data_IF_647170271160
#
_entry.id   IF_647170271160
#
_cell.length_a   1.000
_cell.length_b   1.000
_cell.length_c   1.000
_cell.angle_alpha   90.00
_cell.angle_beta   90.00
_cell.angle_gamma   90.00
#
_symmetry.space_group_name_H-M   'P 1'
#
loop_
_entity.id
_entity.type
_entity.pdbx_description
1 polymer ?
#
# COMPACT_ATOMS: atom_id res chain seq x y z
N UNK A 1 2.10 -28.27 8.60
CA UNK A 1 2.79 -26.45 8.77
C UNK A 1 2.05 -25.85 8.96
N UNK A 2 2.43 -24.75 10.58
CA UNK A 2 2.35 -24.44 11.51
C UNK A 2 1.80 -22.48 10.70
N UNK A 3 0.88 -22.05 10.54
CA UNK A 3 0.37 -20.73 10.87
C UNK A 3 1.19 -19.50 11.07
N UNK A 4 2.24 -19.27 10.69
CA UNK A 4 3.09 -18.28 11.32
C UNK A 4 2.22 -17.11 11.31
N UNK A 5 0.88 -16.83 10.61
CA UNK A 5 0.65 -15.19 10.61
C UNK A 5 1.50 -14.27 9.93
N UNK A 6 2.53 -14.50 9.18
CA UNK A 6 3.56 -13.63 8.78
C UNK A 6 4.00 -12.30 9.56
N UNK A 7 3.87 -10.97 9.11
CA UNK A 7 4.68 -10.27 9.72
C UNK A 7 4.06 -9.62 11.30
N UNK A 8 2.69 -10.34 11.48
CA UNK A 8 1.81 -10.12 12.33
C UNK A 8 1.74 -11.03 13.66
N UNK A 9 2.05 -12.17 13.33
CA UNK A 9 2.83 -13.15 13.86
C UNK A 9 4.25 -12.84 14.98
N UNK A 10 5.41 -12.33 13.99
CA UNK A 10 6.50 -12.08 14.20
C UNK A 10 6.36 -10.96 15.35
N UNK A 11 6.06 -9.75 14.66
CA UNK A 11 5.50 -8.43 15.91
C UNK A 11 4.80 -8.91 17.38
N UNK A 12 3.91 -9.72 16.91
CA UNK A 12 2.95 -10.47 18.82
C UNK A 12 3.57 -11.37 19.53
N UNK A 13 5.00 -12.32 18.95
CA UNK A 13 5.82 -12.63 19.53
C UNK A 13 6.92 -12.34 20.28
N UNK A 14 7.53 -10.76 19.49
CA UNK A 14 8.17 -9.90 20.24
C UNK A 14 6.97 -9.12 21.07
N UNK A 15 6.08 -8.87 20.98
CA UNK A 15 5.14 -7.62 21.98
C UNK A 15 5.65 -8.65 23.18
N UNK A 16 5.07 -10.30 23.33
CA UNK A 16 5.14 -10.93 24.02
C UNK A 16 6.28 -11.27 24.94
N UNK A 17 7.58 -11.15 24.60
CA UNK A 17 8.81 -11.33 24.91
C UNK A 17 9.08 -10.08 25.47
N UNK A 18 8.93 -9.04 25.09
CA UNK A 18 9.19 -7.82 25.36
C UNK A 18 8.66 -7.63 26.88
N UNK A 19 7.14 -7.78 26.71
CA UNK A 19 6.40 -7.68 27.89
C UNK A 19 7.13 -8.31 29.39
N UNK A 20 7.63 -9.45 29.25
CA UNK A 20 8.42 -10.43 30.53
C UNK A 20 9.85 -9.39 30.60
N UNK A 21 10.67 -9.01 29.41
CA UNK A 21 12.10 -8.27 29.94
C UNK A 21 12.40 -7.34 30.03
N UNK A 22 10.86 -6.13 29.86
CA UNK A 22 11.32 -5.03 29.79
C UNK A 22 10.27 -4.48 30.25
N UNK A 23 9.00 -4.63 30.13
CA UNK A 23 7.35 -4.22 30.29
C UNK A 23 7.12 -2.72 30.01
N UNK A 24 8.28 -2.58 29.31
CA UNK A 24 7.88 -0.64 28.61
C UNK A 24 6.84 -0.66 28.32
N UNK A 25 5.75 0.75 28.89
CA UNK A 25 4.49 1.35 28.28
C UNK A 25 4.35 1.54 26.86
N UNK A 26 5.79 2.19 26.09
CA UNK A 26 6.48 2.49 24.89
C UNK A 26 7.06 1.63 24.28
N UNK A 27 6.23 1.19 23.06
CA UNK A 27 7.28 0.32 22.32
C UNK A 27 6.88 0.73 20.80
N UNK A 28 8.74 1.02 20.11
CA UNK A 28 9.18 1.29 19.14
C UNK A 28 9.35 0.18 18.31
N UNK A 29 8.26 0.75 16.96
CA UNK A 29 8.19 -0.59 16.01
C UNK A 29 9.37 0.13 14.81
N UNK A 30 10.22 -0.84 14.47
CA UNK A 30 11.24 -0.63 13.29
C UNK A 30 10.92 -1.58 12.31
N UNK A 31 11.12 -2.53 11.20
CA UNK A 31 11.55 -2.81 10.14
C UNK A 31 12.85 -3.01 10.10
N UNK A 32 13.63 -4.16 9.79
CA UNK A 32 15.06 -4.63 9.88
C UNK A 32 15.53 -3.68 9.53
N UNK A 33 15.20 -3.25 8.14
CA UNK A 33 16.28 -2.28 7.41
C UNK A 33 15.82 -0.85 7.47
N UNK A 34 15.45 -0.21 8.33
CA UNK A 34 15.02 1.15 9.23
C UNK A 34 15.78 1.31 10.52
N UNK A 35 16.55 2.60 10.40
CA UNK A 35 17.27 2.63 11.51
C UNK A 35 16.85 4.37 11.96
N UNK A 36 17.78 4.07 13.25
CA UNK A 36 16.89 6.08 13.74
C UNK A 36 18.08 6.93 13.72
N UNK A 37 17.86 7.52 12.22
CA UNK A 37 18.86 8.53 12.32
C UNK A 37 18.46 10.64 13.01
N UNK A 38 17.54 10.40 14.04
CA UNK A 38 17.44 11.61 14.78
C UNK A 38 17.73 10.55 16.29
N UNK A 39 18.56 10.74 17.18
CA UNK A 39 18.45 10.53 18.51
C UNK A 39 16.98 10.65 19.40
N UNK A 40 16.66 12.43 18.92
CA UNK A 40 15.31 12.51 19.79
C UNK A 40 13.88 11.87 19.62
N UNK A 41 14.06 11.15 17.98
CA UNK A 41 13.09 10.56 17.92
C UNK A 41 11.96 10.20 18.66
N UNK A 42 13.02 9.59 19.73
CA UNK A 42 11.56 8.34 21.40
C UNK A 42 11.46 9.73 21.64
N UNK A 43 12.17 10.94 22.00
CA UNK A 43 11.81 11.90 22.90
C UNK A 43 10.49 12.83 22.51
N UNK A 44 10.81 12.76 21.23
CA UNK A 44 9.41 13.44 20.26
C UNK A 44 8.56 12.66 20.45
N UNK A 45 8.14 11.54 20.17
CA UNK A 45 7.02 10.84 20.05
C UNK A 45 6.34 10.90 21.67
N UNK A 46 7.13 10.54 22.73
CA UNK A 46 6.38 10.64 24.36
C UNK A 46 5.84 11.61 24.50
N UNK A 47 6.94 12.71 23.91
CA UNK A 47 6.21 14.07 24.50
C UNK A 47 4.96 14.11 24.10
N UNK A 48 4.26 13.27 22.81
CA UNK A 48 2.74 13.55 22.36
C UNK A 48 1.87 12.28 23.65
N UNK A 49 2.40 11.35 23.77
CA UNK A 49 2.28 10.16 24.50
C UNK A 49 1.69 10.94 25.98
N UNK A 50 2.40 12.00 26.40
CA UNK A 50 2.34 12.17 28.12
C UNK A 50 1.66 14.13 27.99
N UNK A 51 1.65 14.48 27.03
CA UNK A 51 1.08 15.66 26.69
C UNK A 51 -0.21 15.58 27.49
N UNK A 52 -0.65 16.24 28.65
CA UNK A 52 -1.73 16.20 28.93
C UNK A 52 -3.22 16.73 28.41
N UNK A 53 -3.15 17.49 27.07
CA UNK A 53 -4.26 18.08 26.34
C UNK A 53 -4.61 16.58 25.33
N UNK A 54 -3.67 16.03 25.00
CA UNK A 54 -3.79 14.92 23.81
C UNK A 54 -3.38 12.99 24.10
N UNK A 55 -3.12 13.20 25.53
CA UNK A 55 -2.49 11.94 25.86
C UNK A 55 -3.21 11.08 26.72
N UNK A 56 -4.99 11.37 26.56
CA UNK A 56 -5.27 10.16 26.83
C UNK A 56 -5.90 9.31 25.70
N UNK A 57 -5.90 10.00 24.75
CA UNK A 57 -6.12 9.32 23.29
C UNK A 57 -5.33 8.74 22.57
N UNK A 58 -4.00 9.39 22.28
CA UNK A 58 -3.00 8.67 21.18
C UNK A 58 -2.50 7.44 21.44
N UNK A 59 -3.30 6.04 21.06
CA UNK A 59 -2.22 4.66 20.68
C UNK A 59 -1.35 4.98 20.03
N UNK A 60 -1.05 5.58 19.68
CA UNK A 60 0.33 5.31 18.83
C UNK A 60 0.59 6.85 17.91
N UNK A 61 2.23 6.84 17.88
CA UNK A 61 2.65 8.39 17.35
C UNK A 61 3.52 7.59 16.25
N UNK A 62 2.76 8.26 14.80
CA UNK A 62 3.49 7.57 13.44
C UNK A 62 4.57 9.01 12.82
N UNK A 63 5.29 8.02 12.27
CA UNK A 63 6.45 9.33 11.81
C UNK A 63 6.44 8.34 10.06
N UNK A 64 6.80 9.76 9.03
CA UNK A 64 6.97 8.97 7.67
C UNK A 64 8.21 8.42 7.75
N UNK A 65 7.93 7.19 6.51
CA UNK A 65 9.11 6.33 5.98
C UNK A 65 9.98 6.88 5.35
N UNK A 66 10.80 7.68 5.52
CA UNK A 66 11.75 7.90 4.47
C UNK A 66 13.13 7.13 4.20
N UNK A 67 13.23 7.32 3.16
CA UNK A 67 14.68 6.43 2.65
C UNK A 67 16.08 6.97 2.05
N UNK A 68 16.85 6.32 2.32
CA UNK A 68 18.28 6.48 2.08
C UNK A 68 18.68 6.54 1.02
N UNK A 69 18.23 5.67 0.05
CA UNK A 69 18.90 5.26 -1.09
C UNK A 69 17.59 5.77 -2.67
N UNK A 70 17.11 7.07 -2.12
CA UNK A 70 16.15 7.19 -3.08
C UNK A 70 17.03 8.49 -4.17
N UNK A 71 16.69 8.21 -5.50
CA UNK A 71 17.42 8.97 -6.21
C UNK A 71 16.60 10.80 -6.65
N UNK A 72 17.15 11.36 -6.63
CA UNK A 72 16.65 12.85 -7.40
C UNK A 72 15.29 12.81 -7.98
N UNK A 73 15.60 11.87 -9.28
CA UNK A 73 14.90 11.39 -9.97
C UNK A 73 14.18 10.22 -9.22
N UNK A 74 13.12 10.38 -8.94
CA UNK A 74 12.00 8.95 -7.70
C UNK A 74 11.12 8.82 -8.90
N UNK A 75 11.67 7.81 -10.25
CA UNK A 75 11.01 7.21 -11.18
C UNK A 75 9.83 5.87 -10.82
N UNK A 76 10.18 5.49 -9.83
CA UNK A 76 9.14 4.28 -8.94
C UNK A 76 8.52 5.35 -7.82
N UNK A 77 8.19 5.95 -7.63
CA UNK A 77 7.10 6.78 -6.40
C UNK A 77 7.69 6.10 -5.36
N UNK A 78 9.17 5.62 -4.79
CA UNK A 78 9.65 4.87 -3.46
C UNK A 78 9.17 5.68 -2.94
N UNK A 79 9.54 6.84 -2.51
CA UNK A 79 8.94 8.01 -1.76
C UNK A 79 7.75 7.74 -1.17
N UNK A 80 6.98 7.19 -1.82
CA UNK A 80 5.62 7.76 -1.27
C UNK A 80 4.55 9.11 -1.16
N UNK A 81 5.20 10.28 -1.66
CA UNK A 81 5.07 11.25 -1.49
C UNK A 81 3.85 11.49 -1.26
N UNK A 82 3.00 11.07 -2.13
CA UNK A 82 1.45 11.43 -1.38
C UNK A 82 1.24 11.05 -0.53
N UNK A 83 1.06 10.10 -0.11
CA UNK A 83 0.81 9.51 1.32
C UNK A 83 1.46 10.32 2.24
N UNK A 84 2.53 10.49 2.52
CA UNK A 84 3.61 10.84 3.79
C UNK A 84 3.58 12.24 3.79
N UNK A 85 3.14 13.12 2.49
CA UNK A 85 3.58 14.44 2.23
C UNK A 85 2.29 15.46 2.03
N UNK A 86 1.18 14.40 1.67
CA UNK A 86 -0.15 14.90 1.63
C UNK A 86 -1.23 14.38 2.72
N UNK A 87 -0.99 13.04 2.72
CA UNK A 87 -2.57 12.56 3.14
C UNK A 87 -2.16 12.49 4.44
N UNK A 88 -1.52 11.97 5.12
CA UNK A 88 -0.93 11.60 6.54
C UNK A 88 -1.38 12.61 7.25
N UNK A 89 -0.39 13.99 6.93
CA UNK A 89 -0.91 15.71 7.56
C UNK A 89 -2.60 15.54 7.51
N UNK A 90 -3.01 15.50 6.36
CA UNK A 90 -4.18 15.85 6.15
C UNK A 90 -5.43 14.72 7.20
N UNK A 91 -4.79 13.63 7.50
CA UNK A 91 -5.35 12.75 8.57
C UNK A 91 -5.18 13.07 9.94
N UNK A 92 -4.31 13.35 10.31
CA UNK A 92 -3.97 14.15 11.42
C UNK A 92 -4.74 15.26 12.29
N UNK A 93 -5.58 15.71 10.86
CA UNK A 93 -6.91 16.25 11.24
C UNK A 93 -8.06 15.97 11.87
N UNK A 94 -8.21 14.66 11.10
CA UNK A 94 -9.01 14.17 11.54
C UNK A 94 -9.15 12.69 12.52
N UNK A 95 -8.32 12.84 13.68
CA UNK A 95 -8.00 12.12 14.78
C UNK A 95 -6.93 10.90 14.87
N UNK A 96 -6.11 11.78 13.88
CA UNK A 96 -4.66 11.11 13.21
C UNK A 96 -4.89 10.04 12.11
N UNK A 97 -3.12 9.77 11.44
CA UNK A 97 -2.90 8.80 10.00
C UNK A 97 -3.30 7.60 10.77
N UNK A 98 -3.18 6.90 9.44
CA UNK A 98 -3.08 5.13 9.42
C UNK A 98 -1.48 4.60 9.80
N UNK A 99 -2.06 3.58 10.81
CA UNK A 99 -1.09 2.73 11.28
C UNK A 99 -0.14 2.76 10.15
N UNK A 100 1.16 2.76 9.72
CA UNK A 100 1.90 1.82 8.89
C UNK A 100 3.38 0.70 9.24
N UNK A 101 2.96 0.23 9.20
CA UNK A 101 3.97 -1.31 9.59
C UNK A 101 5.55 -0.74 9.90
N UNK A 102 5.87 0.28 10.08
CA UNK A 102 7.14 0.41 10.21
C UNK A 102 7.32 1.89 10.94
N UNK A 103 8.35 2.32 11.64
CA UNK A 103 8.33 4.05 12.08
C UNK A 103 7.16 4.56 13.38
N UNK A 104 6.87 4.20 13.75
CA UNK A 104 6.01 4.07 15.00
C UNK A 104 6.32 4.01 16.64
N UNK A 105 5.57 4.40 17.39
CA UNK A 105 5.64 4.58 18.68
C UNK A 105 4.42 4.25 19.28
N UNK A 106 4.07 3.41 19.56
CA UNK A 106 2.53 2.70 20.41
C UNK A 106 2.47 2.18 21.87
N UNK A 107 1.43 2.59 22.36
CA UNK A 107 1.30 2.50 23.67
C UNK A 107 1.00 0.99 23.69
N UNK A 108 1.69 0.00 24.31
CA UNK A 108 1.72 -1.73 24.87
C UNK A 108 0.03 -1.27 25.05
N UNK A 109 -0.75 -0.60 26.37
CA UNK A 109 -2.10 -1.05 26.51
C UNK A 109 -3.34 -0.62 25.52
N UNK A 110 -2.44 0.33 24.53
CA UNK A 110 -3.51 -0.26 23.10
C UNK A 110 -3.95 -1.21 22.76
N UNK A 111 -2.61 -2.46 22.57
CA UNK A 111 -2.66 -3.50 22.03
C UNK A 111 -3.01 -4.61 22.87
N UNK A 112 -3.44 -4.32 24.39
CA UNK A 112 -4.13 -5.43 25.17
C UNK A 112 -5.31 -5.26 25.45
N UNK A 113 -5.74 -3.98 24.85
CA UNK A 113 -6.96 -4.12 25.15
C UNK A 113 -7.71 -3.42 26.38
N UNK A 114 -9.08 -3.49 26.68
CA UNK A 114 -9.65 -3.03 27.86
C UNK A 114 -9.74 -4.27 29.08
N UNK A 115 -9.00 -5.69 28.42
CA UNK A 115 -8.90 -6.55 29.26
C UNK A 115 -8.12 -6.50 30.27
N UNK A 116 -7.30 -5.64 30.27
CA UNK A 116 -6.34 -5.58 31.17
C UNK A 116 -6.55 -4.10 31.74
N UNK A 117 -7.15 -4.55 33.13
CA UNK A 117 -7.54 -3.58 34.30
C UNK A 117 -7.46 -3.82 35.74
N UNK A 118 -6.96 -3.04 36.66
CA UNK A 118 -6.39 -3.03 37.80
C UNK A 118 -8.14 -4.11 38.74
N UNK A 119 -7.60 -5.23 39.05
CA UNK A 119 -8.31 -6.35 39.90
C UNK A 119 -9.13 -7.31 38.79
N UNK A 120 -8.06 -7.27 37.27
CA UNK A 120 -8.33 -8.36 36.05
C UNK A 120 -8.49 -9.97 37.08
N UNK A 121 -9.20 -10.80 36.64
CA UNK A 121 -8.94 -11.82 37.00
C UNK A 121 -7.83 -12.89 35.79
N UNK A 122 -6.97 -13.34 36.94
CA UNK A 122 -5.54 -14.20 36.20
C UNK A 122 -6.07 -15.13 35.41
N UNK A 123 -7.15 -15.77 35.95
CA UNK A 123 -7.37 -17.10 35.00
C UNK A 123 -8.38 -16.44 33.48
N UNK A 124 -9.18 -15.22 33.54
CA UNK A 124 -9.62 -14.44 32.98
C UNK A 124 -8.66 -14.24 31.93
N UNK A 125 -7.50 -13.20 32.00
CA UNK A 125 -6.60 -13.23 31.42
C UNK A 125 -5.57 -14.34 30.47
N UNK A 126 -5.81 -15.60 31.07
CA UNK A 126 -4.99 -16.53 30.28
C UNK A 126 -5.77 -17.33 29.13
N UNK A 127 -7.51 -16.70 28.90
CA UNK A 127 -7.89 -17.34 28.15
C UNK A 127 -7.41 -16.24 26.96
N UNK A 128 -6.91 -15.05 26.93
CA UNK A 128 -6.57 -14.07 26.20
C UNK A 128 -5.40 -13.89 26.01
N UNK A 129 -4.56 -13.85 26.84
CA UNK A 129 -3.06 -13.70 26.55
C UNK A 129 -1.91 -14.97 26.87
N UNK A 130 -2.57 -16.32 26.85
CA UNK A 130 -1.99 -17.32 27.47
C UNK A 130 -2.01 -17.84 28.82
N UNK A 131 -0.79 -19.05 28.86
CA UNK A 131 -0.65 -19.55 29.99
C UNK A 131 0.01 -19.34 30.65
N UNK A 132 1.29 -18.78 30.31
CA UNK A 132 2.28 -18.01 31.30
C UNK A 132 1.72 -17.02 32.28
N UNK A 133 2.34 -17.34 33.31
CA UNK A 133 2.19 -16.51 34.57
C UNK A 133 2.67 -15.32 34.98
N UNK A 134 3.83 -15.33 34.57
CA UNK A 134 4.97 -14.21 34.20
C UNK A 134 4.32 -13.36 33.50
N UNK A 135 4.27 -13.58 31.99
CA UNK A 135 3.52 -12.48 31.26
C UNK A 135 1.92 -12.22 32.28
N UNK A 136 1.22 -12.70 32.39
CA UNK A 136 0.08 -12.17 32.93
C UNK A 136 0.24 -11.14 34.45
N UNK A 137 1.04 -11.58 35.19
CA UNK A 137 1.96 -10.39 36.09
C UNK A 137 2.32 -9.48 35.47
N UNK A 138 3.25 -9.33 34.55
CA UNK A 138 3.45 -8.39 33.77
C UNK A 138 2.49 -7.42 33.22
N UNK A 139 1.12 -8.07 32.87
CA UNK A 139 0.14 -7.29 32.65
C UNK A 139 -0.56 -6.41 33.85
N UNK A 140 -0.93 -7.51 34.78
CA UNK A 140 -1.16 -6.64 36.08
C UNK A 140 -0.45 -5.32 36.52
N UNK A 141 0.86 -5.91 36.50
CA UNK A 141 2.14 -5.06 37.41
C UNK A 141 1.76 -3.45 36.41
N UNK A 142 1.48 -3.52 34.59
CA UNK A 142 1.44 -2.35 33.88
C UNK A 142 0.03 -1.82 34.42
N UNK A 143 -0.96 -2.25 34.70
CA UNK A 143 -2.22 -1.84 34.92
C UNK A 143 -2.33 -0.98 36.37
N UNK A 144 -1.18 -1.53 37.09
CA UNK A 144 -1.07 -0.63 38.89
C UNK A 144 0.15 0.57 38.26
N UNK A 145 0.87 0.64 37.29
CA UNK A 145 1.67 1.70 37.46
C UNK A 145 3.11 1.86 38.30
N UNK A 146 3.24 0.22 38.80
CA UNK A 146 4.47 -0.15 39.95
C UNK A 146 5.35 -0.39 39.17
N UNK A 147 6.25 -0.03 38.60
CA UNK A 147 7.76 -0.68 38.31
C UNK A 147 8.34 -1.42 39.48
N UNK A 148 8.07 -2.65 39.78
CA UNK A 148 8.73 -3.29 40.79
C UNK A 148 9.56 -4.73 39.61
N UNK A 149 10.65 -4.47 39.70
CA UNK A 149 12.05 -4.94 39.25
C UNK A 149 12.01 -6.27 40.23
N UNK A 150 11.70 -7.63 39.46
CA UNK A 150 11.75 -8.98 41.05
C UNK A 150 13.12 -9.48 40.89
N UNK A 151 13.63 -9.82 41.55
CA UNK A 151 14.50 -10.72 41.75
C UNK A 151 14.68 -12.03 40.87
N UNK A 152 14.24 -11.69 39.69
CA UNK A 152 14.19 -12.94 38.71
C UNK A 152 15.50 -13.49 38.34
N UNK A 153 15.80 -14.39 38.52
CA UNK A 153 17.56 -14.98 37.73
C UNK A 153 17.07 -14.94 36.31
N UNK A 154 18.71 -14.37 35.37
CA UNK A 154 18.65 -14.36 34.29
C UNK A 154 17.81 -14.98 33.26
N UNK A 155 18.66 -16.32 34.06
CA UNK A 155 18.28 -17.89 33.29
C UNK A 155 16.61 -18.37 33.11
N UNK A 156 16.33 -17.59 34.58
CA UNK A 156 14.35 -17.73 34.72
C UNK A 156 13.64 -16.97 33.46
N UNK A 157 14.45 -15.73 33.16
CA UNK A 157 13.63 -15.15 32.23
C UNK A 157 14.07 -15.23 31.10
N UNK A 158 15.38 -15.77 30.46
CA UNK A 158 15.73 -16.31 29.58
C UNK A 158 14.39 -17.44 28.88
N UNK A 159 14.30 -18.59 30.00
CA UNK A 159 13.70 -19.76 29.62
C UNK A 159 11.81 -19.44 29.08
N UNK A 160 11.69 -18.56 30.12
CA UNK A 160 10.07 -17.83 30.06
C UNK A 160 10.34 -16.78 28.52
N UNK A 161 11.12 -16.23 28.32
CA UNK A 161 11.01 -15.54 26.78
C UNK A 161 11.24 -16.38 25.80
N UNK A 162 11.57 -17.70 25.83
CA UNK A 162 11.77 -18.76 24.29
C UNK A 162 10.22 -19.46 24.66
N UNK A 163 9.95 -19.78 25.96
CA UNK A 163 8.79 -19.84 25.98
C UNK A 163 7.54 -19.13 25.39
N UNK A 164 7.28 -17.84 25.39
CA UNK A 164 6.69 -16.75 25.04
C UNK A 164 6.85 -16.35 23.29
N UNK A 165 7.96 -16.99 23.29
CA UNK A 165 8.16 -16.95 21.88
C UNK A 165 7.80 -18.37 20.80
N UNK A 166 7.38 -19.50 21.44
CA UNK A 166 6.88 -20.74 20.60
C UNK A 166 5.98 -19.86 19.65
N UNK A 167 6.00 -20.99 18.52
CA UNK A 167 5.13 -21.31 17.99
C UNK A 167 3.87 -21.20 18.19
N UNK A 168 3.53 -22.11 18.87
CA UNK A 168 2.04 -22.41 19.73
C UNK A 168 1.76 -21.55 20.70
N UNK A 169 2.53 -20.85 21.43
CA UNK A 169 2.11 -19.99 22.55
C UNK A 169 0.54 -19.16 22.38
N UNK A 170 0.00 -18.79 20.94
CA UNK A 170 -1.13 -17.77 20.81
C UNK A 170 -1.89 -18.95 20.69
N UNK A 171 -1.59 -20.78 20.69
CA UNK A 171 -2.61 -21.39 20.20
C UNK A 171 -3.66 -21.54 21.37
N UNK A 172 -4.96 -21.49 20.92
CA UNK A 172 -6.33 -21.27 21.52
C UNK A 172 -6.62 -19.79 22.40
N UNK A 173 -5.88 -19.05 22.11
CA UNK A 173 -5.88 -17.53 23.00
C UNK A 173 -6.42 -16.61 22.10
N UNK A 174 -6.46 -15.44 22.39
CA UNK A 174 -6.92 -14.25 21.56
C UNK A 174 -6.13 -13.53 20.93
N UNK A 175 -4.49 -13.87 20.53
CA UNK A 175 -3.30 -13.50 19.62
C UNK A 175 -4.21 -13.08 18.62
N UNK A 176 -3.96 -11.74 17.50
CA UNK A 176 -3.79 -12.05 16.59
C UNK A 176 -5.49 -11.63 16.07
N UNK A 177 -6.61 -11.93 16.93
CA UNK A 177 -7.78 -12.06 17.12
C UNK A 177 -8.45 -10.60 17.45
N UNK A 178 -7.96 -10.14 18.99
CA UNK A 178 -8.84 -9.44 19.56
C UNK A 178 -7.55 -8.56 20.57
N UNK A 179 -6.30 -9.24 20.47
CA UNK A 179 -5.26 -8.93 21.14
C UNK A 179 -4.20 -8.64 20.81
N UNK A 180 -2.78 -7.82 20.39
CA UNK A 180 -2.14 -7.98 19.77
C UNK A 180 -2.08 -6.94 18.57
N UNK A 181 -1.66 -7.77 17.48
CA UNK A 181 -1.46 -6.78 16.17
C UNK A 181 -2.94 -8.06 15.56
N UNK A 182 -3.54 -7.92 14.41
CA UNK A 182 -4.16 -8.66 13.99
C UNK A 182 -3.83 -9.28 12.67
N UNK A 183 -4.03 -10.94 12.93
CA UNK A 183 -3.31 -12.11 12.08
C UNK A 183 -4.43 -11.97 11.05
N UNK A 184 -6.09 -11.21 10.97
CA UNK A 184 -6.48 -11.47 9.19
C UNK A 184 -5.94 -11.18 8.01
N UNK A 185 -5.50 -10.46 7.81
CA UNK A 185 -4.81 -9.75 6.53
C UNK A 185 -3.31 -9.85 6.55
N UNK A 186 -2.75 -9.72 5.43
CA UNK A 186 -1.16 -9.19 5.12
C UNK A 186 -1.05 -7.93 5.57
N UNK A 187 -2.11 -7.01 5.32
CA UNK A 187 -2.06 -5.19 6.42
C UNK A 187 -1.98 -5.68 7.23
N UNK A 188 -1.62 -6.25 8.41
CA UNK A 188 -1.62 -6.12 10.09
C UNK A 188 -1.36 -4.93 10.11
N UNK A 189 -1.04 -4.34 10.03
CA UNK A 189 -1.00 -2.56 10.42
C UNK A 189 -2.03 -2.23 10.49
N UNK A 190 -2.09 -2.00 9.02
CA UNK A 190 -3.72 -0.64 8.50
C UNK A 190 -4.63 -1.57 9.33
N UNK A 191 -4.99 -3.12 9.46
CA UNK A 191 -6.14 -3.23 10.41
C UNK A 191 -5.89 -3.03 11.41
N UNK A 192 -4.91 -2.98 12.54
CA UNK A 192 -5.10 -2.91 13.88
C UNK A 192 -5.00 -1.20 14.07
N UNK A 193 -4.54 -0.56 13.48
CA UNK A 193 -4.92 1.13 13.27
C UNK A 193 -6.44 0.87 13.08
N UNK A 194 -7.49 0.60 12.42
CA UNK A 194 -7.74 0.39 11.97
C UNK A 194 -8.90 0.11 13.22
N UNK A 195 -8.94 -1.26 13.60
CA UNK A 195 -9.44 -1.65 15.17
C UNK A 195 -8.97 -0.82 16.20
N UNK A 196 -8.00 -0.17 16.15
CA UNK A 196 -7.73 0.63 17.84
C UNK A 196 -8.54 2.05 17.23
N UNK A 197 -8.59 2.66 16.35
CA UNK A 197 -9.33 3.89 15.93
C UNK A 197 -10.67 3.64 15.91
N UNK A 198 -11.41 2.82 15.53
CA UNK A 198 -12.57 2.06 15.86
C UNK A 198 -12.78 2.33 17.61
N UNK A 199 -12.29 1.50 18.50
CA UNK A 199 -12.61 1.46 19.39
C UNK A 199 -12.30 3.13 20.25
N UNK A 200 -11.84 4.28 18.88
CA UNK A 200 -11.98 5.47 19.77
C UNK A 200 -10.41 5.95 20.42
N UNK A 201 -9.32 5.16 20.03
CA UNK A 201 -8.16 5.65 20.09
C UNK A 201 -7.93 6.58 18.80
N UNK A 202 -6.88 7.27 18.95
CA UNK A 202 -6.46 8.35 18.42
C UNK A 202 -4.82 8.13 17.74
N UNK A 203 -4.35 8.48 16.98
CA UNK A 203 -2.80 9.07 16.39
C UNK A 203 -2.29 9.95 16.36
N UNK A 204 -1.03 10.18 15.87
CA UNK A 204 -0.34 11.63 16.17
C UNK A 204 0.37 11.82 14.47
N UNK A 205 0.65 12.07 13.75
CA UNK A 205 1.92 12.35 12.87
C UNK A 205 2.32 13.19 12.89
N UNK A 206 3.52 12.90 13.34
CA UNK A 206 5.24 13.68 13.44
C UNK A 206 5.87 13.89 12.06
N UNK A 207 5.73 15.08 11.38
CA UNK A 207 6.66 15.43 9.95
C UNK A 207 7.83 16.18 10.44
N UNK A 208 8.39 16.01 11.28
CA UNK A 208 9.77 16.90 11.25
C UNK A 208 10.63 17.66 10.28
N UNK A 209 11.14 18.52 9.64
CA UNK A 209 11.85 18.83 8.25
C UNK A 209 13.56 18.02 8.50
N UNK A 210 13.90 17.35 9.67
CA UNK A 210 15.11 16.13 9.87
C UNK A 210 14.26 14.60 9.98
N UNK A 211 14.55 14.15 8.86
CA UNK A 211 13.95 12.74 9.19
C UNK A 211 14.26 11.91 10.61
N UNK A 212 13.51 11.54 11.17
CA UNK A 212 13.43 10.62 12.68
C UNK A 212 14.42 9.29 12.29
N UNK A 213 13.56 9.10 11.29
CA UNK A 213 13.97 7.35 10.95
C UNK A 213 14.30 7.43 9.46
N UNK A 214 15.24 6.43 9.11
CA UNK A 214 15.76 6.23 7.59
C UNK A 214 15.68 4.25 6.98
N UNK A 215 15.69 3.87 6.01
CA UNK A 215 15.57 2.78 5.50
C UNK A 215 15.87 2.89 4.15
N UNK A 216 15.62 1.65 3.44
CA UNK A 216 15.81 1.23 2.09
C UNK A 216 14.49 1.23 1.24
N UNK A 217 14.34 2.29 0.11
CA UNK A 217 13.33 2.19 -0.66
C UNK A 217 13.85 1.26 -1.53
N UNK A 218 12.17 0.88 -2.29
CA UNK A 218 12.40 -0.06 -3.38
C UNK A 218 12.72 1.07 -5.18
N UNK A 219 14.21 0.16 -5.35
CA UNK A 219 14.67 0.78 -6.67
C UNK A 219 14.43 0.27 -7.68
N UNK A 220 13.67 -0.76 -7.83
CA UNK A 220 13.32 -1.60 -9.45
C UNK A 220 11.92 -1.60 -9.32
N UNK A 221 11.23 -2.28 -10.79
CA UNK A 221 9.78 -2.26 -11.32
C UNK A 221 9.61 -3.60 -10.48
N UNK A 222 10.33 -4.74 -10.52
CA UNK A 222 9.97 -5.94 -9.46
C UNK A 222 9.47 -5.76 -8.46
N UNK A 223 10.70 -4.96 -7.59
CA UNK A 223 9.92 -5.29 -6.25
C UNK A 223 9.04 -4.24 -5.90
N UNK A 224 8.66 -3.03 -6.91
CA UNK A 224 7.79 -1.86 -6.78
C UNK A 224 6.46 -2.88 -6.86
N UNK A 225 6.19 -3.42 -7.82
CA UNK A 225 4.97 -4.23 -8.27
C UNK A 225 4.80 -5.34 -7.26
N UNK A 226 5.69 -6.39 -7.02
CA UNK A 226 5.44 -7.03 -5.77
C UNK A 226 4.75 -6.65 -4.72
N UNK A 227 5.34 -5.81 -3.81
CA UNK A 227 5.34 -4.84 -3.07
C UNK A 227 3.82 -4.37 -3.08
N UNK A 228 3.60 -3.77 -4.58
CA UNK A 228 2.39 -3.38 -4.71
C UNK A 228 1.37 -3.99 -4.39
N UNK A 229 1.15 -5.47 -5.30
CA UNK A 229 0.30 -6.53 -5.44
C UNK A 229 -0.08 -7.25 -3.99
N UNK A 230 0.93 -7.39 -2.91
CA UNK A 230 0.93 -7.39 -1.49
C UNK A 230 -0.15 -6.48 -0.81
N UNK A 231 0.00 -5.41 -0.58
CA UNK A 231 -0.54 -4.42 -0.19
C UNK A 231 -2.49 -4.07 -0.58
N UNK A 232 -2.27 -4.32 -2.38
CA UNK A 232 -3.55 -4.58 -2.58
C UNK A 232 -4.44 -5.81 -2.34
N UNK A 233 -3.47 -6.90 -2.02
CA UNK A 233 -4.52 -7.99 -1.50
C UNK A 233 -4.89 -7.88 -0.24
N UNK A 234 -4.09 -7.36 0.83
CA UNK A 234 -3.75 -7.12 2.33
C UNK A 234 -5.32 -5.73 2.44
N UNK A 235 -5.14 -4.70 1.42
CA UNK A 235 -6.37 -3.65 1.64
C UNK A 235 -7.46 -4.36 1.20
N UNK A 236 -7.81 -5.37 0.51
CA UNK A 236 -9.06 -5.50 -0.27
C UNK A 236 -9.32 -7.14 0.81
N UNK A 237 -8.57 -7.75 0.90
CA UNK A 237 -9.00 -8.55 1.94
C UNK A 237 -9.79 -7.99 3.47
N UNK A 238 -9.69 -6.84 3.76
CA UNK A 238 -9.95 -6.08 4.65
C UNK A 238 -11.40 -5.34 4.48
N UNK A 239 -11.14 -5.03 2.68
CA UNK A 239 -12.52 -4.15 2.55
C UNK A 239 -13.67 -5.33 2.74
N UNK A 240 -13.40 -6.88 1.96
CA UNK A 240 -14.06 -7.49 1.63
C UNK A 240 -14.60 -8.39 3.02
N UNK A 241 -14.28 -7.86 4.23
CA UNK A 241 -14.03 -8.72 5.35
C UNK A 241 -15.52 -7.88 5.95
N UNK A 242 -15.42 -8.80 7.53
CA UNK A 242 -16.14 -8.49 8.46
C UNK A 242 -15.60 -6.63 9.09
N UNK A 243 -14.13 -6.41 8.98
CA UNK A 243 -13.71 -5.47 8.80
C UNK A 243 -13.65 -4.45 8.05
N UNK A 244 -14.42 -4.53 7.04
CA UNK A 244 -14.67 -3.55 5.98
C UNK A 244 -15.14 -2.20 6.60
N UNK A 245 -14.82 -0.78 6.52
CA UNK A 245 -14.91 0.68 7.43
C UNK A 245 -16.37 0.94 7.03
N UNK A 246 -16.70 0.95 6.05
CA UNK A 246 -18.59 1.00 5.93
C UNK A 246 -19.37 0.24 6.19
N UNK A 247 -19.01 -0.82 7.02
CA UNK A 247 -20.03 -2.00 7.34
C UNK A 247 -19.52 -2.33 8.87
N UNK A 248 -18.25 -2.26 9.53
CA UNK A 248 -17.62 -2.83 10.81
C UNK A 248 -18.99 -2.21 11.91
N UNK A 249 -19.05 -2.40 12.75
CA UNK A 249 -20.21 -2.14 14.01
C UNK A 249 -20.16 -1.24 14.25
N UNK A 250 -20.18 -1.23 15.92
CA UNK A 250 -20.09 0.33 16.38
C UNK A 250 -18.70 0.77 16.66
N UNK A 251 -18.47 1.57 15.86
CA UNK A 251 -17.33 2.43 15.39
C UNK A 251 -17.28 3.69 16.40
N UNK A 252 -16.45 3.95 16.73
CA UNK A 252 -16.06 5.68 17.76
C UNK A 252 -15.44 6.64 16.43
N UNK A 253 -15.25 6.01 15.45
CA UNK A 253 -14.56 7.20 14.07
C UNK A 253 -15.48 8.06 13.96
N UNK A 254 -15.50 9.08 13.21
CA UNK A 254 -16.33 10.07 12.70
C UNK A 254 -16.48 9.46 10.82
N UNK A 255 -17.51 9.86 10.28
CA UNK A 255 -18.21 9.53 9.19
C UNK A 255 -17.00 9.80 7.83
N UNK A 256 -15.94 10.91 8.06
CA UNK A 256 -14.98 11.37 7.10
C UNK A 256 -13.60 10.15 7.54
N UNK A 257 -13.20 9.92 8.74
CA UNK A 257 -12.08 9.15 9.03
C UNK A 257 -12.14 7.29 8.00
N UNK A 258 -13.83 7.01 8.55
CA UNK A 258 -14.23 6.07 7.93
C UNK A 258 -14.55 5.99 6.07
N UNK A 259 -14.75 6.99 5.52
CA UNK A 259 -14.45 7.39 4.23
C UNK A 259 -12.99 7.28 3.87
N UNK A 260 -11.90 7.81 4.69
CA UNK A 260 -10.54 7.87 4.00
C UNK A 260 -10.17 6.19 4.26
N UNK A 261 -10.50 5.31 5.32
CA UNK A 261 -10.25 3.96 5.73
C UNK A 261 -11.02 3.16 4.06
N UNK A 262 -12.41 3.57 4.04
CA UNK A 262 -13.01 2.43 2.99
C UNK A 262 -12.19 3.04 1.81
N UNK A 263 -12.01 4.27 1.39
CA UNK A 263 -11.25 4.44 -0.04
C UNK A 263 -10.06 3.79 -0.04
N UNK A 264 -9.16 3.66 0.98
CA UNK A 264 -7.63 2.97 0.92
C UNK A 264 -8.16 1.34 0.84
N UNK A 265 -9.05 0.61 1.28
CA UNK A 265 -9.27 -0.51 0.94
C UNK A 265 -9.60 -0.87 -0.40
N UNK A 266 -10.79 -0.06 -0.95
CA UNK A 266 -11.40 -0.07 -2.10
C UNK A 266 -10.64 0.63 -3.31
N UNK A 267 -9.11 1.12 -3.06
CA UNK A 267 -8.39 1.61 -3.71
C UNK A 267 -7.84 1.40 -5.02
N UNK A 268 -7.47 -0.36 -4.59
CA UNK A 268 -6.83 -1.15 -5.66
C UNK A 268 -8.28 -1.39 -6.79
N UNK A 269 -9.41 -1.22 -6.28
CA UNK A 269 -10.16 -1.62 -7.39
C UNK A 269 -10.36 -0.86 -8.65
N UNK A 270 -9.69 0.50 -8.33
CA UNK A 270 -8.95 1.64 -9.72
C UNK A 270 -8.83 0.46 -10.86
N UNK A 271 -7.98 -0.70 -10.51
CA UNK A 271 -7.62 -1.13 -11.71
C UNK A 271 -8.90 -1.40 -13.04
N UNK A 272 -9.84 -1.77 -12.02
CA UNK A 272 -10.94 -2.21 -13.20
C UNK A 272 -11.36 -0.60 -13.74
N UNK A 273 -11.85 0.33 -13.99
CA UNK A 273 -12.24 1.68 -14.46
C UNK A 273 -10.55 2.19 -15.33
N UNK A 274 -9.48 1.79 -14.40
CA UNK A 274 -8.06 2.53 -15.98
C UNK A 274 -7.96 0.82 -16.96
N UNK A 275 -8.38 -0.08 -16.31
CA UNK A 275 -8.07 -1.16 -17.86
C UNK A 275 -9.62 -1.18 -18.69
N UNK A 276 -10.54 -0.45 -18.28
CA UNK A 276 -11.66 0.19 -19.19
C UNK A 276 -11.26 1.38 -20.28
N UNK A 277 -10.65 2.16 -19.50
CA UNK A 277 -9.88 3.34 -19.98
C UNK A 277 -8.58 3.57 -20.43
N UNK A 278 -7.89 2.12 -20.87
CA UNK A 278 -6.70 1.93 -21.69
C UNK A 278 -7.37 1.03 -23.08
N UNK A 279 -8.66 0.16 -22.96
CA UNK A 279 -9.27 -0.22 -24.17
C UNK A 279 -9.87 0.05 -24.66
N UNK A 280 -10.90 0.06 -24.45
CA UNK A 280 -12.54 0.73 -24.43
C UNK A 280 -12.18 1.65 -25.54
N UNK A 281 -11.95 2.97 -25.25
CA UNK A 281 -11.68 3.88 -26.16
C UNK A 281 -11.27 3.82 -27.22
N UNK A 282 -10.12 3.05 -27.11
CA UNK A 282 -9.14 2.43 -28.42
C UNK A 282 -9.92 1.21 -29.16
N UNK A 283 -10.61 0.39 -28.51
CA UNK A 283 -11.25 -0.46 -29.86
C UNK A 283 -12.57 0.43 -30.27
N UNK A 284 -13.31 1.25 -29.81
CA UNK A 284 -14.04 2.26 -30.52
C UNK A 284 -12.95 3.23 -31.52
N UNK A 285 -12.16 3.46 -31.09
CA UNK A 285 -11.23 4.35 -31.93
C UNK A 285 -11.15 3.88 -33.24
N UNK A 286 -10.85 2.46 -33.11
CA UNK A 286 -10.62 1.46 -34.62
C UNK A 286 -11.74 1.27 -35.24
N UNK A 287 -12.67 1.13 -34.70
CA UNK A 287 -14.09 0.72 -35.30
C UNK A 287 -14.53 2.09 -35.67
N UNK A 288 -14.63 3.36 -34.64
CA UNK A 288 -14.94 4.55 -35.82
C UNK A 288 -16.06 4.88 -34.49
N UNK A 289 -16.49 4.14 -33.78
CA UNK A 289 -17.30 4.34 -32.84
C UNK A 289 -17.18 5.58 -31.54
N UNK A 290 -17.89 6.74 -32.15
CA UNK A 290 -17.59 8.18 -30.94
C UNK A 290 -18.45 7.18 -29.48
N UNK A 291 -17.59 8.10 -28.20
CA UNK A 291 -17.59 7.19 -27.17
C UNK A 291 -17.61 8.83 -26.43
N UNK A 292 -17.28 9.72 -26.95
CA UNK A 292 -17.28 10.79 -25.89
C UNK A 292 -17.92 12.05 -26.83
N UNK A 293 -18.52 13.07 -26.27
CA UNK A 293 -19.05 14.24 -27.30
C UNK A 293 -17.97 14.76 -28.25
N UNK A 294 -18.18 14.81 -29.83
CA UNK A 294 -17.72 15.95 -30.67
C UNK A 294 -16.98 17.49 -29.74
N UNK A 295 -15.83 17.49 -30.29
CA UNK A 295 -14.93 18.98 -30.32
C UNK A 295 -16.30 20.23 -29.99
N UNK A 296 -17.17 19.71 -31.28
CA UNK A 296 -17.76 21.43 -31.55
C UNK A 296 -19.05 21.11 -30.22
N UNK A 297 -19.40 19.59 -29.40
CA UNK A 297 -20.31 19.75 -28.68
C UNK A 297 -20.44 20.17 -27.57
N UNK A 298 -21.18 21.23 -26.96
CA UNK A 298 -21.05 22.16 -25.87
C UNK A 298 -20.90 21.05 -24.38
N UNK A 299 -20.97 19.91 -24.65
CA UNK A 299 -20.64 18.49 -23.45
C UNK A 299 -19.26 18.51 -23.46
N UNK A 300 -18.53 18.45 -24.44
CA UNK A 300 -17.29 18.60 -25.05
C UNK A 300 -16.14 19.63 -23.72
N UNK A 301 -16.85 20.56 -22.92
CA UNK A 301 -16.15 21.24 -22.30
C UNK A 301 -15.99 20.83 -20.92
N UNK A 302 -17.23 19.80 -20.59
CA UNK A 302 -17.24 19.27 -19.06
C UNK A 302 -16.47 18.27 -18.87
N UNK A 303 -16.20 17.66 -19.95
CA UNK A 303 -15.34 16.54 -20.05
C UNK A 303 -13.87 17.00 -19.86
N UNK A 304 -13.37 18.39 -20.88
CA UNK A 304 -12.19 19.19 -20.35
C UNK A 304 -11.96 19.10 -19.52
N UNK A 305 -13.03 20.00 -18.88
CA UNK A 305 -12.81 20.74 -17.47
C UNK A 305 -12.37 19.57 -16.33
N UNK A 306 -13.01 18.35 -16.29
CA UNK A 306 -13.20 17.34 -15.43
C UNK A 306 -11.33 17.03 -15.40
N UNK A 307 -11.01 16.58 -16.87
CA UNK A 307 -9.89 16.46 -17.18
C UNK A 307 -8.57 17.17 -16.51
N UNK A 308 -8.83 18.20 -17.20
CA UNK A 308 -8.05 19.26 -16.77
C UNK A 308 -8.12 19.70 -15.11
N UNK A 309 -9.00 20.44 -14.63
CA UNK A 309 -8.89 20.53 -12.76
C UNK A 309 -8.65 18.97 -12.16
N UNK A 310 -8.72 17.17 -12.26
CA UNK A 310 -8.17 16.71 -12.11
C UNK A 310 -6.24 16.36 -12.18
N UNK A 311 -5.96 16.89 -13.05
CA UNK A 311 -4.50 16.81 -13.46
C UNK A 311 -4.19 18.13 -12.77
N UNK A 312 -4.70 19.34 -13.04
CA UNK A 312 -4.51 20.65 -12.00
C UNK A 312 -4.23 20.21 -10.34
N UNK A 313 -5.37 20.17 -10.13
CA UNK A 313 -5.19 19.35 -8.30
C UNK A 313 -3.93 18.74 -8.26
N UNK A 314 -4.06 17.51 -8.90
CA UNK A 314 -2.56 16.65 -8.55
C UNK A 314 -1.65 17.11 -8.87
N UNK A 315 -1.11 18.24 -9.83
CA UNK A 315 0.29 19.15 -9.92
C UNK A 315 0.06 20.29 -8.51
N UNK A 316 -1.07 20.92 -8.47
CA UNK A 316 -0.76 21.69 -7.30
C UNK A 316 -0.54 20.70 -5.93
N UNK A 317 -1.47 19.83 -5.74
CA UNK A 317 -0.67 19.14 -4.51
C UNK A 317 0.84 18.61 -4.75
N UNK A 318 1.42 18.40 -5.60
CA UNK A 318 2.69 17.96 -6.20
C UNK A 318 3.71 19.07 -5.37
N UNK A 319 3.19 20.42 -6.07
CA UNK A 319 4.00 21.50 -5.88
C UNK A 319 3.80 22.23 -4.70
N UNK A 320 2.82 22.00 -4.10
CA UNK A 320 2.88 22.26 -2.42
C UNK A 320 3.64 21.62 -1.55
N UNK A 321 3.79 20.11 -1.61
CA UNK A 321 4.94 18.83 -1.05
C UNK A 321 6.35 19.09 -1.43
N UNK A 322 6.50 20.32 -2.56
CA UNK A 322 8.29 20.22 -3.08
C UNK A 322 8.59 19.49 -4.33
N UNK A 323 7.81 18.61 -4.86
CA UNK A 323 7.72 18.15 -5.76
C UNK A 323 7.80 19.06 -7.63
N UNK A 324 7.80 18.58 -8.63
CA UNK A 324 8.27 19.52 -9.67
C UNK A 324 7.11 18.03 -10.65
N UNK A 325 7.45 19.13 -12.40
CA UNK A 325 6.34 18.09 -13.12
C UNK A 325 7.16 16.93 -13.56
N UNK A 326 8.21 16.83 -13.68
CA UNK A 326 8.92 15.36 -13.47
C UNK A 326 7.98 14.44 -12.51
N UNK A 327 7.82 14.70 -10.95
CA UNK A 327 7.26 14.19 -10.34
C UNK A 327 5.67 13.56 -10.45
N UNK A 328 5.13 14.87 -11.25
CA UNK A 328 3.64 14.30 -11.84
C UNK A 328 3.72 13.36 -12.82
N UNK A 329 4.52 13.26 -13.55
CA UNK A 329 4.78 11.93 -14.68
C UNK A 329 4.97 10.73 -14.39
N UNK A 330 6.21 10.97 -13.20
CA UNK A 330 6.65 9.83 -12.25
C UNK A 330 5.27 8.71 -11.70
N UNK A 331 4.72 9.85 -10.83
CA UNK A 331 3.30 8.93 -10.36
C UNK A 331 2.62 9.19 -10.75
N UNK A 332 2.18 9.67 -11.73
CA UNK A 332 0.95 9.43 -13.45
C UNK A 332 1.14 7.68 -13.72
N UNK A 333 2.45 7.55 -13.78
CA UNK A 333 2.88 6.45 -14.73
C UNK A 333 3.19 5.11 -13.67
N UNK A 334 3.72 5.09 -12.18
CA UNK A 334 3.59 4.33 -11.42
C UNK A 334 2.10 3.92 -11.36
N UNK A 335 1.27 5.15 -11.11
CA UNK A 335 -0.12 4.58 -10.67
C UNK A 335 -0.72 3.84 -11.91
N UNK A 336 -0.23 4.50 -13.21
CA UNK A 336 -1.54 3.52 -14.49
C UNK A 336 -0.46 2.04 -14.26
N UNK A 337 0.72 2.12 -14.40
CA UNK A 337 1.81 0.49 -13.92
C UNK A 337 0.83 -0.56 -12.77
N UNK A 338 1.28 0.70 -11.77
CA UNK A 338 0.26 -0.68 -10.69
C UNK A 338 -1.14 -0.82 -11.15
N UNK A 339 -1.92 -0.45 -11.05
CA UNK A 339 -3.33 0.04 -11.67
C UNK A 339 -3.76 -1.39 -12.49
N UNK A 340 -2.78 -1.71 -13.52
CA UNK A 340 -2.93 -2.74 -14.94
C UNK A 340 -2.38 -3.72 -13.97
N UNK A 341 -1.66 -4.15 -12.87
CA UNK A 341 -0.67 -5.42 -12.80
C UNK A 341 -0.92 -5.11 -11.47
N UNK A 342 -0.79 -4.87 -10.42
CA UNK A 342 -0.39 -5.12 -8.49
C UNK A 342 -1.58 -4.82 -8.01
N UNK A 343 -2.55 -3.94 -8.78
CA UNK A 343 -4.10 -3.79 -7.94
C UNK A 343 -4.54 -4.95 -9.17
N UNK A 344 -4.79 -5.32 -10.24
CA UNK A 344 -5.76 -6.41 -10.38
C UNK A 344 -4.87 -7.07 -10.15
N UNK A 345 -4.33 -7.88 -9.76
CA UNK A 345 -3.42 -9.59 -9.11
C UNK A 345 -3.66 -9.45 -7.71
N UNK A 346 -3.83 -8.31 -7.19
CA UNK A 346 -3.48 -8.16 -5.27
C UNK A 346 -5.34 -8.12 -5.11
N UNK A 347 -6.39 -7.62 -6.00
CA UNK A 347 -7.43 -7.95 -5.90
C UNK A 347 -8.04 -9.61 -6.13
N UNK A 348 -7.45 -9.52 -7.66
CA UNK A 348 -7.84 -11.12 -7.62
C UNK A 348 -7.20 -12.40 -6.67
N UNK A 349 -6.42 -12.23 -6.15
CA UNK A 349 -5.60 -12.29 -4.80
C UNK A 349 -6.35 -12.84 -3.71
N UNK A 350 -7.09 -11.49 -3.34
CA UNK A 350 -7.81 -11.82 -2.50
C UNK A 350 -9.36 -12.40 -2.26
N UNK A 351 -9.95 -12.37 -3.70
CA UNK A 351 -10.89 -12.64 -4.05
C UNK A 351 -10.97 -14.60 -4.05
N UNK A 352 -9.55 -14.87 -4.21
CA UNK A 352 -9.50 -16.46 -4.64
C UNK A 352 -9.39 -17.10 -3.04
N UNK A 353 -8.24 -16.09 -2.13
CA UNK A 353 -8.45 -16.29 -1.06
C UNK A 353 -9.63 -16.66 -0.45
N UNK A 354 -10.40 -15.40 -0.28
CA UNK A 354 -12.04 -16.02 0.19
C UNK A 354 -12.64 -16.67 -0.56
N UNK A 355 -12.39 -16.94 -1.30
CA UNK A 355 -13.29 -18.17 -1.82
C UNK A 355 -12.73 -20.00 -1.60
N UNK A 356 -11.34 -19.85 -0.88
CA UNK A 356 -10.68 -20.82 -0.71
C UNK A 356 -9.65 -21.14 -1.38
N UNK A 357 -9.64 -20.98 -2.94
CA UNK A 357 -9.40 -21.81 -3.78
C UNK A 357 -7.82 -21.05 -4.02
N UNK A 358 -7.13 -20.49 -2.77
CA UNK A 358 -5.64 -20.26 -2.80
C UNK A 358 -5.44 -20.18 -1.21
N UNK A 359 -4.32 -20.26 -0.84
CA UNK A 359 -3.51 -19.88 0.68
C UNK A 359 -2.87 -19.16 0.77
N UNK A 360 -2.72 -18.38 1.35
CA UNK A 360 -2.22 -17.05 2.60
C UNK A 360 -0.81 -17.35 1.63
N UNK A 361 -0.14 -16.73 1.16
CA UNK A 361 1.39 -16.33 0.49
C UNK A 361 2.01 -15.43 0.78
N UNK A 362 2.94 -14.99 0.91
CA UNK A 362 3.93 -13.73 1.42
C UNK A 362 4.88 -13.75 0.52
N UNK A 363 5.14 -13.13 -0.42
CA UNK A 363 6.39 -12.77 -1.30
C UNK A 363 6.89 -11.83 -0.75
N UNK A 364 8.41 -11.72 -0.14
CA UNK A 364 9.20 -10.97 0.54
C UNK A 364 9.80 -9.99 -0.73
N UNK A 365 9.92 -8.68 -0.30
CA UNK A 365 10.23 -8.02 -1.41
C UNK A 365 11.95 -7.90 -1.08
N UNK A 366 12.81 -8.23 -2.08
CA UNK A 366 14.34 -8.67 -2.48
C UNK A 366 14.67 -7.06 -2.82
N UNK A 367 15.20 -6.32 -1.14
CA UNK A 367 16.01 -5.06 -1.13
C UNK A 367 17.58 -5.40 -1.30
N UNK A 368 17.93 -6.14 -1.50
CA UNK A 368 19.84 -6.18 -2.12
C UNK A 368 19.60 -5.56 -3.32
N UNK A 369 21.12 -4.24 -3.27
CA UNK A 369 21.41 -4.16 -4.06
C UNK A 369 22.28 -4.57 -5.09
N UNK A 370 21.98 -4.41 -6.24
CA UNK A 370 22.25 -4.72 -7.22
C UNK A 370 22.88 -3.43 -8.57
N UNK A 371 24.52 -3.36 -8.15
CA UNK A 371 25.04 -2.35 -8.75
C UNK A 371 24.02 -1.67 -9.68
N UNK A 372 24.22 -3.00 -11.11
CA UNK A 372 23.15 -2.17 -12.40
C UNK A 372 21.91 -1.70 -12.38
N UNK A 373 21.40 -2.35 -11.09
CA UNK A 373 19.98 -1.61 -11.05
C UNK A 373 20.00 -0.66 -10.87
N UNK A 374 20.43 -0.36 -9.60
CA UNK A 374 21.04 0.95 -8.89
C UNK A 374 21.60 2.50 -9.98
N UNK A 375 22.52 1.93 -11.31
CA UNK A 375 22.73 2.76 -11.64
C UNK A 375 22.20 3.24 -12.82
N UNK A 376 20.80 2.07 -13.45
CA UNK A 376 19.87 2.47 -13.98
C UNK A 376 19.04 3.20 -12.99
N UNK A 377 18.36 3.14 -12.21
CA UNK A 377 17.32 4.01 -11.85
C UNK A 377 17.95 5.20 -11.02
N UNK A 378 19.46 5.60 -10.82
CA UNK A 378 20.12 6.48 -10.75
C UNK A 378 19.98 7.50 -11.76
N UNK A 379 20.44 7.18 -13.13
CA UNK A 379 20.16 7.73 -14.27
C UNK A 379 18.42 7.96 -14.66
N UNK A 380 17.41 7.49 -13.82
CA UNK A 380 16.35 7.64 -14.34
C UNK A 380 15.91 6.61 -15.17
N UNK A 381 16.65 5.29 -15.56
CA UNK A 381 16.05 4.35 -16.59
C UNK A 381 15.21 3.62 -15.71
N UNK A 382 13.96 2.53 -16.44
CA UNK A 382 13.51 1.94 -15.86
C UNK A 382 14.00 0.20 -16.10
N UNK A 383 14.06 -0.29 -15.02
CA UNK A 383 14.59 -1.99 -15.39
C UNK A 383 13.59 -3.06 -15.54
N UNK A 384 13.36 -3.17 -17.03
CA UNK A 384 12.21 -4.28 -17.26
C UNK A 384 12.35 -5.79 -16.73
N UNK A 385 13.52 -5.94 -15.91
CA UNK A 385 13.62 -7.38 -15.44
C UNK A 385 12.68 -7.66 -14.29
N UNK A 386 11.53 -7.97 -14.82
CA UNK A 386 10.45 -8.33 -14.00
C UNK A 386 9.78 -9.58 -14.82
N UNK A 387 9.02 -10.44 -13.97
CA UNK A 387 8.09 -10.97 -14.26
C UNK A 387 7.34 -11.13 -15.72
N UNK A 388 7.09 -12.31 -16.78
CA UNK A 388 5.90 -11.87 -17.55
C UNK A 388 4.70 -11.66 -17.40
N UNK A 389 4.29 -12.22 -16.04
CA UNK A 389 2.58 -11.43 -15.96
C UNK A 389 2.85 -10.00 -15.28
N UNK A 390 3.62 -9.62 -14.98
CA UNK A 390 3.82 -8.16 -14.87
C UNK A 390 3.74 -7.22 -16.21
N UNK A 391 4.47 -7.49 -16.97
CA UNK A 391 5.15 -7.29 -18.45
C UNK A 391 4.04 -7.17 -19.43
N UNK A 392 3.60 -8.66 -19.46
CA UNK A 392 2.88 -8.74 -21.09
C UNK A 392 1.38 -8.20 -20.78
N UNK A 393 0.53 -7.53 -19.40
CA UNK A 393 -0.35 -6.54 -19.42
C UNK A 393 0.24 -4.64 -19.66
N UNK A 394 1.31 -4.76 -19.23
CA UNK A 394 1.40 -3.21 -19.58
C UNK A 394 1.98 -2.99 -21.38
N UNK A 395 2.71 -3.96 -21.79
CA UNK A 395 3.17 -4.17 -23.34
C UNK A 395 1.80 -4.20 -24.18
N UNK A 396 0.83 -5.25 -23.29
CA UNK A 396 -0.40 -5.57 -25.22
C UNK A 396 -1.02 -4.35 -24.80
N UNK A 397 -1.04 -3.66 -23.95
CA UNK A 397 -2.20 -2.55 -23.54
C UNK A 397 -1.31 -0.94 -24.71
N UNK A 398 0.00 -1.03 -24.17
CA UNK A 398 0.98 -0.31 -25.13
C UNK A 398 0.45 -0.30 -26.63
N UNK A 399 1.14 -1.73 -26.96
CA UNK A 399 0.95 -1.78 -28.32
C UNK A 399 -0.49 -1.64 -28.88
N UNK A 400 -1.90 -1.81 -28.45
CA UNK A 400 -3.40 -1.76 -28.47
C UNK A 400 -3.57 -0.09 -28.65
N UNK A 401 -2.52 0.58 -27.84
CA UNK A 401 -3.11 2.09 -27.81
C UNK A 401 -2.10 2.55 -29.22
N UNK A 402 -0.82 2.47 -29.51
CA UNK A 402 0.06 2.76 -30.20
C UNK A 402 -0.77 2.18 -31.86
N UNK A 403 -1.31 0.81 -32.04
CA UNK A 403 -2.19 0.77 -32.79
C UNK A 403 -3.51 1.26 -33.50
N UNK A 404 -4.37 1.48 -32.21
CA UNK A 404 -5.32 2.78 -31.91
C UNK A 404 -5.42 3.92 -32.72
N UNK A 405 -3.64 4.66 -32.07
CA UNK A 405 -3.21 5.73 -32.52
C UNK A 405 -3.43 6.10 -34.02
N UNK A 406 -2.15 4.54 -34.48
CA UNK A 406 -1.99 4.87 -35.94
C UNK A 406 -2.98 4.87 -36.85
N UNK A 407 -3.81 3.82 -36.60
CA UNK A 407 -5.01 3.19 -37.72
C UNK A 407 -6.03 4.03 -37.44
N UNK A 408 -6.43 4.04 -35.95
CA UNK A 408 -7.79 4.73 -36.32
C UNK A 408 -7.99 6.04 -35.91
N UNK A 409 -7.05 7.07 -35.76
CA UNK A 409 -6.26 8.43 -36.56
C UNK A 409 -6.66 8.82 -37.60
N UNK A 410 -5.57 7.44 -38.53
CA UNK A 410 -5.69 7.79 -39.95
C UNK A 410 -7.02 7.11 -40.54
N UNK A 411 -7.96 6.70 -40.08
CA UNK A 411 -9.21 6.62 -40.63
C UNK A 411 -9.95 7.48 -39.94
N UNK A 412 -9.96 8.30 -39.21
CA UNK A 412 -10.88 9.48 -38.39
C UNK A 412 -10.52 10.72 -39.56
N UNK A 413 -9.23 11.06 -39.76
CA UNK A 413 -9.03 11.64 -41.02
C UNK A 413 -9.42 11.42 -42.40
N UNK A 414 -9.22 10.22 -42.82
CA UNK A 414 -10.09 9.78 -43.90
C UNK A 414 -11.59 9.90 -44.32
N UNK A 415 -12.31 9.48 -42.97
CA UNK A 415 -13.43 9.79 -43.15
C UNK A 415 -14.25 11.12 -42.51
N UNK A 416 -13.14 12.15 -42.36
CA UNK A 416 -13.58 13.10 -41.71
C UNK A 416 -14.23 13.22 -40.70
N UNK A 417 -14.38 12.19 -39.49
CA UNK A 417 -14.65 12.24 -38.36
C UNK A 417 -13.84 12.51 -36.88
N UNK A 418 -12.53 13.52 -37.58
CA UNK A 418 -11.64 13.39 -36.53
C UNK A 418 -12.55 14.47 -35.35
N UNK A 419 -13.59 15.56 -35.29
CA UNK A 419 -14.30 16.21 -34.55
C UNK A 419 -15.21 14.96 -33.51
N UNK A 420 -15.44 14.28 -33.78
CA UNK A 420 -16.40 13.03 -33.17
C UNK A 420 -14.98 12.15 -32.29
N UNK A 421 -13.80 12.06 -33.27
CA UNK A 421 -12.90 11.22 -32.51
C UNK A 421 -11.54 11.86 -31.68
N UNK A 422 -12.18 12.79 -31.41
CA UNK A 422 -10.73 13.48 -30.95
C UNK A 422 -10.71 13.04 -29.39
N UNK A 423 -11.49 12.88 -28.39
CA UNK A 423 -10.86 12.93 -27.23
C UNK A 423 -10.46 11.04 -27.15
N UNK A 424 -10.87 10.56 -27.80
CA UNK A 424 -10.55 9.00 -28.46
C UNK A 424 -8.83 8.91 -28.84
N UNK A 425 -8.57 9.54 -29.72
CA UNK A 425 -7.21 9.89 -29.93
C UNK A 425 -6.24 10.73 -28.80
N UNK A 426 -6.69 11.52 -28.00
CA UNK A 426 -6.47 11.82 -27.11
C UNK A 426 -6.06 11.53 -26.33
N UNK A 427 -7.50 10.24 -25.19
CA UNK A 427 -6.68 9.12 -24.63
C UNK A 427 -5.61 8.36 -24.89
N UNK A 428 -5.88 7.52 -26.07
CA UNK A 428 -4.33 6.80 -26.57
C UNK A 428 -3.07 7.88 -26.79
N UNK A 429 -3.25 8.65 -27.06
CA UNK A 429 -2.05 9.90 -27.08
C UNK A 429 -1.44 9.99 -25.56
N UNK A 430 -2.30 10.27 -24.87
CA UNK A 430 -1.76 10.48 -23.31
C UNK A 430 -1.60 9.46 -22.81
N UNK A 431 -1.93 8.44 -22.79
CA UNK A 431 -1.75 7.02 -22.29
C UNK A 431 0.11 6.33 -23.07
N UNK A 432 0.69 7.05 -24.26
CA UNK A 432 1.62 6.47 -24.23
C UNK A 432 2.38 7.35 -24.24
N UNK A 433 2.26 8.94 -23.93
CA UNK A 433 3.15 9.74 -23.62
C UNK A 433 3.68 9.60 -22.29
N UNK A 434 2.48 9.30 -21.36
CA UNK A 434 2.64 9.19 -20.01
C UNK A 434 3.87 7.68 -19.86
N UNK A 435 3.53 6.93 -20.78
CA UNK A 435 4.40 5.48 -20.65
C UNK A 435 5.24 5.09 -21.68
N UNK A 436 5.80 6.64 -22.28
CA UNK A 436 6.64 6.58 -23.28
C UNK A 436 8.30 5.02 -22.59
N UNK A 437 8.56 5.32 -21.37
CA UNK A 437 9.45 4.10 -20.98
C UNK A 437 9.24 2.61 -21.44
N UNK A 438 7.90 2.48 -21.98
CA UNK A 438 7.87 1.04 -22.04
C UNK A 438 7.70 1.11 -23.59
N UNK A 439 7.71 2.25 -24.38
CA UNK A 439 8.21 1.79 -26.22
C UNK A 439 9.07 1.94 -25.96
N UNK A 440 10.00 2.58 -25.17
CA UNK A 440 11.75 2.82 -25.33
C UNK A 440 12.32 1.24 -24.64
N UNK A 441 11.87 0.95 -23.88
CA UNK A 441 12.34 -0.54 -23.35
C UNK A 441 11.72 -1.61 -24.48
N UNK A 442 10.60 -1.60 -25.60
CA UNK A 442 10.44 -2.05 -26.30
C UNK A 442 11.19 -2.27 -28.06
N UNK A 443 11.71 -0.60 -28.07
CA UNK A 443 11.90 -0.62 -29.39
C UNK A 443 13.76 0.25 -29.77
N UNK A 444 14.26 0.76 -28.89
CA UNK A 444 14.93 1.55 -28.67
C UNK A 444 16.22 1.06 -27.75
N UNK A 445 15.70 0.52 -26.51
CA UNK A 445 17.11 0.12 -25.36
C UNK A 445 17.61 -0.92 -26.17
N UNK A 446 18.99 -1.49 -25.74
CA UNK A 446 19.89 -2.54 -26.14
C UNK A 446 20.09 -2.63 -24.86
N UNK A 447 20.06 -2.03 -23.70
CA UNK A 447 21.12 -3.04 -22.18
C UNK A 447 20.33 -4.12 -21.80
N UNK A 448 20.61 -4.49 -20.51
CA UNK A 448 19.83 -5.57 -20.28
C UNK A 448 18.42 -5.41 -19.35
N UNK A 449 18.48 -4.12 -19.29
CA UNK A 449 16.92 -3.60 -18.76
C UNK A 449 15.74 -3.60 -19.90
N UNK A 450 16.26 -3.83 -21.11
CA UNK A 450 15.30 -3.65 -21.82
C UNK A 450 14.04 -4.79 -22.01
N UNK A 451 12.74 -4.60 -22.40
CA UNK A 451 11.91 -5.43 -22.52
C UNK A 451 12.06 -6.68 -23.01
N UNK A 452 11.80 -7.69 -22.52
CA UNK A 452 12.55 -9.44 -23.19
C UNK A 452 11.84 -9.54 -24.83
N UNK A 453 12.31 -9.82 -25.82
CA UNK A 453 11.62 -9.72 -27.05
C UNK A 453 10.76 -11.07 -27.10
N UNK A 454 10.51 -12.11 -26.28
CA UNK A 454 9.46 -13.30 -25.97
C UNK A 454 8.26 -12.22 -25.73
N UNK A 455 8.10 -11.05 -24.65
CA UNK A 455 6.77 -10.60 -24.21
C UNK A 455 6.57 -9.52 -25.11
N UNK A 456 6.98 -9.32 -26.35
CA UNK A 456 6.92 -8.48 -26.75
C UNK A 456 6.01 -9.23 -27.93
N UNK A 457 6.58 -10.17 -28.41
CA UNK A 457 6.19 -11.50 -29.50
C UNK A 457 4.41 -11.68 -28.73
N UNK A 458 4.61 -12.41 -27.84
CA UNK A 458 3.42 -12.97 -27.12
C UNK A 458 2.27 -11.88 -26.75
N UNK A 459 2.54 -10.88 -26.40
CA UNK A 459 1.84 -9.59 -25.96
C UNK A 459 1.14 -8.91 -27.76
N UNK A 460 1.69 -9.09 -28.57
CA UNK A 460 1.69 -8.54 -29.89
C UNK A 460 0.78 -10.01 -30.44
N UNK A 461 1.00 -11.09 -30.24
CA UNK A 461 0.10 -11.81 -30.45
C UNK A 461 -1.65 -11.86 -29.69
N UNK A 462 -1.59 -11.73 -28.35
CA UNK A 462 -2.85 -11.38 -27.54
C UNK A 462 -3.26 -10.33 -27.84
N UNK A 463 -2.91 -9.13 -28.26
CA UNK A 463 -3.43 -8.04 -29.09
C UNK A 463 -3.97 -8.20 -30.94
N UNK A 464 -3.44 -9.02 -31.24
CA UNK A 464 -3.87 -9.35 -32.52
C UNK A 464 -4.92 -10.16 -32.43
N UNK A 465 -5.57 -11.36 -31.80
CA UNK A 465 -6.16 -11.80 -31.03
C UNK A 465 -7.74 -11.24 -30.62
N UNK A 466 -7.31 -10.42 -29.65
CA UNK A 466 -8.03 -9.59 -29.38
C UNK A 466 -8.64 -8.64 -30.72
N UNK A 467 -8.24 -7.99 -31.25
CA UNK A 467 -8.47 -6.87 -32.37
C UNK A 467 -9.23 -8.65 -33.80
N UNK A 468 -8.84 -9.19 -33.69
CA UNK A 468 -9.48 -10.42 -34.92
C UNK A 468 -10.90 -10.69 -33.98
N UNK A 469 -11.00 -11.30 -33.01
CA UNK A 469 -12.67 -11.02 -31.88
C UNK A 469 -13.13 -10.19 -32.28
N UNK A 470 -12.88 -8.85 -32.26
CA UNK A 470 -13.40 -7.28 -32.03
C UNK A 470 -14.22 -7.52 -34.03
N UNK A 471 -13.09 -8.02 -34.64
CA UNK A 471 -13.62 -7.69 -36.21
C UNK A 471 -14.79 -8.88 -36.38
N UNK A 472 -14.52 -10.26 -35.80
CA UNK A 472 -15.40 -11.19 -36.41
C UNK A 472 -16.51 -10.96 -35.21
N UNK A 473 -17.43 -9.70 -34.57
CA UNK A 473 -17.96 -9.66 -33.42
C UNK A 473 -18.45 -10.78 -32.28
N UNK A 474 -17.61 -11.34 -32.07
CA UNK A 474 -17.96 -12.56 -31.25
C UNK A 474 -17.47 -12.13 -29.57
N UNK A 475 -17.10 -10.53 -29.78
CA UNK A 475 -17.01 -9.84 -28.48
C UNK A 475 -18.15 -8.99 -28.30
N UNK A 476 -19.14 -8.96 -28.82
CA UNK A 476 -20.05 -7.74 -29.06
C UNK A 476 -21.18 -8.51 -29.33
N UNK A 477 -21.59 -9.70 -28.80
CA UNK A 477 -22.80 -10.23 -28.45
C UNK A 477 -22.74 -10.79 -26.73
#
# INVERSE_FOLDING_TARGET
SYPHHFKAGAVNTLLRVSGVISNSPYILSLDCDMYCNDPTSMRQAICFHLDPITSSSPAFVQFPQKFHNIAKKDIYDSGIRSAFSSMWPGLDGLDGPFLTGTCFVIKRVALYGSFVQEGADPMELKKYFGPSNEFIKSLLQHAKSNLIHGKDSFNELLQEAEFLASCTYGDQTKWGEEVGFLHYSVAEDFLTGFALQSKGWKSVYVNSSKPQFLGSGVTNLNDLLTQGTRWSTGLVEVGISKFCPFAYGPSKMCFLEKMCYGNFTLFPFYCLPLWCFATIPQLCLLKGIPLYPGVSNSYFIIFMLLFISSIAQHFYEILTTGGSLGSLIYEQRVWMMKSITSHLYGTMDAFMKRLGVREASFLPTNKAEDDERVKLYENGAYDFRTSMMFLAPLVALVILNMMSLLVGFARAILVGDLNKMFVQVFISFYILAINYPIIEGMVIRKDKGRIPTSVIISSSILCMIILLSVESGLLMY
#
